data_IF_149277087830
#
_entry.id   IF_149277087830
#
_cell.length_a   1.000
_cell.length_b   1.000
_cell.length_c   1.000
_cell.angle_alpha   90.00
_cell.angle_beta   90.00
_cell.angle_gamma   90.00
#
_symmetry.space_group_name_H-M   'P 1'
#
loop_
_entity.id
_entity.type
_entity.pdbx_description
1 polymer ?
#
# COMPACT_ATOMS: atom_id res chain seq x y z
N UNK A 1 11.74 45.78 -10.95
CA UNK A 1 11.03 45.36 -11.33
C UNK A 1 9.91 46.01 -11.73
N UNK A 2 9.46 45.30 -13.08
CA UNK A 2 8.40 46.01 -14.05
C UNK A 2 7.01 45.90 -13.44
N UNK A 3 6.46 47.25 -13.40
CA UNK A 3 4.84 47.64 -13.22
C UNK A 3 3.90 46.72 -13.61
N UNK A 4 3.69 45.33 -13.09
CA UNK A 4 2.35 44.24 -13.22
C UNK A 4 1.20 45.11 -13.05
N UNK A 5 0.77 45.47 -14.34
CA UNK A 5 -1.06 46.03 -14.28
C UNK A 5 -1.57 44.72 -13.74
N UNK A 6 -1.59 44.63 -12.73
CA UNK A 6 -2.56 43.44 -12.06
C UNK A 6 -3.76 43.77 -11.98
N UNK A 7 -5.02 43.62 -12.74
CA UNK A 7 -6.30 43.50 -12.00
C UNK A 7 -6.61 43.22 -11.18
N UNK A 8 -7.46 44.08 -10.14
CA UNK A 8 -8.30 43.46 -8.70
C UNK A 8 -9.12 42.52 -9.30
N UNK A 9 -8.80 41.24 -8.22
CA UNK A 9 -9.93 40.10 -8.60
C UNK A 9 -11.17 40.45 -8.13
N UNK A 10 -11.84 39.82 -9.04
CA UNK A 10 -13.48 39.83 -8.50
C UNK A 10 -14.25 38.72 -7.19
N UNK A 11 -15.05 38.74 -7.53
CA UNK A 11 -16.09 37.94 -6.25
C UNK A 11 -15.98 36.48 -6.74
N UNK A 12 -15.46 36.04 -8.23
CA UNK A 12 -15.47 34.78 -8.84
C UNK A 12 -13.88 34.26 -8.82
N UNK A 13 -13.16 34.97 -8.67
CA UNK A 13 -11.21 34.58 -8.28
C UNK A 13 -10.78 34.31 -7.21
N UNK A 14 -10.22 33.07 -7.55
CA UNK A 14 -9.53 32.89 -6.04
C UNK A 14 -8.08 33.10 -5.59
N UNK A 15 -8.31 33.64 -4.71
CA UNK A 15 -6.94 34.31 -4.21
C UNK A 15 -6.65 33.57 -3.09
N UNK A 16 -5.15 33.61 -3.16
CA UNK A 16 -4.33 32.79 -2.39
C UNK A 16 -3.24 34.05 -2.02
N UNK A 17 -2.94 33.43 -0.82
CA UNK A 17 -1.70 34.86 0.07
C UNK A 17 -0.21 33.80 0.05
N UNK A 18 -0.40 32.63 0.21
CA UNK A 18 0.61 31.76 0.11
C UNK A 18 0.90 30.74 -0.78
N UNK A 19 2.61 30.64 -1.18
CA UNK A 19 2.48 29.88 -2.29
C UNK A 19 2.63 28.15 -1.86
N UNK A 20 1.90 27.60 -2.96
CA UNK A 20 1.89 25.86 -2.74
C UNK A 20 3.42 25.14 -2.07
N UNK A 21 3.22 24.56 -1.32
CA UNK A 21 4.74 24.02 -0.86
C UNK A 21 5.17 22.73 -2.02
N UNK A 22 5.84 22.11 -1.69
CA UNK A 22 6.32 21.00 -2.67
C UNK A 22 5.44 19.63 -2.39
N UNK A 23 4.93 18.80 -3.55
CA UNK A 23 4.15 17.61 -2.77
C UNK A 23 4.63 15.85 -3.32
N UNK A 24 5.91 17.25 -3.88
CA UNK A 24 6.90 15.86 -4.46
C UNK A 24 7.18 14.53 -3.06
N UNK A 25 7.79 14.53 -2.24
CA UNK A 25 7.90 14.33 -0.70
C UNK A 25 6.96 14.28 0.03
N UNK A 26 7.00 13.54 0.95
CA UNK A 26 6.21 13.06 2.54
C UNK A 26 6.46 14.49 3.10
N UNK A 27 6.09 15.63 3.71
CA UNK A 27 5.90 16.28 4.54
C UNK A 27 4.69 16.33 5.66
N UNK A 28 4.79 15.74 6.71
CA UNK A 28 4.11 15.65 7.96
C UNK A 28 4.02 17.53 8.39
N UNK A 29 4.43 18.29 8.12
CA UNK A 29 4.55 19.76 8.56
C UNK A 29 2.66 19.95 7.55
N UNK A 30 3.36 20.52 6.21
CA UNK A 30 1.90 20.71 5.48
C UNK A 30 1.25 19.34 5.21
N UNK A 31 1.61 18.17 6.23
CA UNK A 31 0.43 17.27 5.60
C UNK A 31 0.31 16.58 3.76
N UNK A 32 1.03 16.80 3.46
CA UNK A 32 1.73 16.31 2.41
C UNK A 32 1.92 14.55 2.15
N UNK A 33 1.40 13.46 1.85
CA UNK A 33 2.04 12.58 2.06
C UNK A 33 2.89 12.14 0.56
N UNK A 34 3.59 12.77 -0.30
CA UNK A 34 4.24 12.75 -1.34
C UNK A 34 3.05 11.66 -2.23
N UNK A 35 4.14 11.99 -3.47
CA UNK A 35 3.95 11.19 -4.94
C UNK A 35 4.01 9.91 -4.93
N UNK A 36 4.75 9.17 -4.42
CA UNK A 36 5.39 8.07 -4.49
C UNK A 36 4.50 6.74 -4.28
N UNK A 37 4.48 5.94 -5.09
CA UNK A 37 3.21 4.82 -5.04
C UNK A 37 2.28 4.88 -6.17
N UNK A 38 2.39 6.21 -6.61
CA UNK A 38 1.13 6.88 -7.20
C UNK A 38 1.49 6.14 -8.65
N UNK A 39 0.45 5.82 -9.46
CA UNK A 39 0.39 5.76 -11.40
C UNK A 39 0.65 7.18 -11.88
N UNK A 40 1.80 6.65 -13.06
CA UNK A 40 1.50 7.87 -13.82
C UNK A 40 1.82 7.65 -15.21
N UNK A 41 1.02 8.78 -15.98
CA UNK A 41 0.83 8.45 -17.74
C UNK A 41 2.37 8.73 -18.40
N UNK A 42 3.33 8.17 -18.81
CA UNK A 42 4.02 8.36 -19.51
C UNK A 42 4.39 8.96 -21.11
N UNK A 43 3.22 9.11 -21.32
CA UNK A 43 2.61 9.75 -22.57
C UNK A 43 1.35 11.15 -22.77
N UNK A 44 1.15 11.21 -21.34
CA UNK A 44 0.57 12.57 -20.93
C UNK A 44 1.75 13.44 -20.82
N UNK A 45 1.07 15.01 -21.22
CA UNK A 45 1.45 15.80 -21.34
C UNK A 45 1.10 16.84 -19.74
N UNK A 46 0.57 16.47 -19.38
CA UNK A 46 -0.76 16.62 -18.19
C UNK A 46 -0.09 16.97 -16.54
N UNK A 47 -0.96 16.60 -15.30
CA UNK A 47 -0.51 16.39 -14.30
C UNK A 47 -0.45 15.56 -13.96
N UNK A 48 -1.44 14.43 -14.88
CA UNK A 48 -0.86 12.50 -14.47
C UNK A 48 0.42 12.41 -15.61
N UNK A 49 1.42 12.85 -15.89
CA UNK A 49 2.33 12.85 -16.70
C UNK A 49 3.51 12.20 -15.65
N UNK A 50 3.88 11.43 -16.26
CA UNK A 50 5.58 10.58 -15.35
C UNK A 50 6.26 11.79 -15.16
N UNK A 51 6.78 12.67 -15.92
CA UNK A 51 7.38 13.48 -15.57
C UNK A 51 7.18 14.83 -14.07
N UNK A 52 5.89 15.25 -14.48
CA UNK A 52 5.42 15.80 -13.66
C UNK A 52 5.06 15.29 -11.80
N UNK A 53 4.25 14.28 -11.96
CA UNK A 53 3.61 13.12 -11.00
C UNK A 53 5.11 12.63 -9.95
N UNK A 54 6.12 12.19 -10.98
CA UNK A 54 7.51 11.45 -10.03
C UNK A 54 8.63 12.74 -10.29
N UNK A 55 8.53 13.66 -10.40
CA UNK A 55 8.99 15.02 -10.38
C UNK A 55 10.48 14.74 -10.82
N UNK A 56 10.36 14.56 -12.50
CA UNK A 56 11.90 14.19 -12.97
C UNK A 56 12.82 13.11 -12.42
N UNK A 57 11.90 12.14 -11.52
CA UNK A 57 12.72 11.28 -10.75
C UNK A 57 13.25 10.28 -11.15
N UNK A 58 11.71 9.61 -12.09
CA UNK A 58 11.63 8.78 -12.98
C UNK A 58 10.72 7.98 -12.41
N UNK A 59 10.39 6.86 -13.15
CA UNK A 59 9.52 5.97 -12.99
C UNK A 59 9.67 4.48 -12.96
N UNK A 60 9.07 3.52 -12.42
CA UNK A 60 9.20 1.57 -12.72
C UNK A 60 8.02 1.28 -13.41
N UNK A 61 8.14 0.64 -14.42
CA UNK A 61 7.23 -0.29 -14.43
C UNK A 61 6.22 -1.34 -13.75
N UNK A 62 5.30 -1.98 -13.42
CA UNK A 62 4.71 -3.05 -12.52
C UNK A 62 3.72 -4.00 -13.25
N UNK A 63 3.81 -4.85 -12.94
CA UNK A 63 2.59 -5.88 -13.91
C UNK A 63 1.71 -6.20 -12.84
N UNK A 64 0.60 -5.35 -12.92
CA UNK A 64 -0.92 -5.75 -12.09
C UNK A 64 -1.76 -6.44 -12.99
N UNK A 65 -2.08 -7.77 -11.94
CA UNK A 65 -3.19 -8.52 -12.37
C UNK A 65 -4.22 -8.07 -11.66
N UNK A 66 -5.57 -8.09 -12.72
CA UNK A 66 -7.02 -7.16 -12.76
C UNK A 66 -7.74 -8.18 -13.05
N UNK A 67 -9.25 -8.40 -12.43
CA UNK A 67 -9.87 -9.60 -13.00
C UNK A 67 -11.15 -8.48 -13.42
N UNK A 68 -11.39 -8.19 -14.79
CA UNK A 68 -12.59 -7.39 -14.76
C UNK A 68 -13.36 -8.40 -15.87
N UNK A 69 -14.48 -7.87 -15.98
CA UNK A 69 -15.44 -8.57 -16.77
C UNK A 69 -15.42 -8.48 -18.28
N UNK A 70 -15.77 -9.61 -18.98
CA UNK A 70 -15.18 -9.70 -20.36
C UNK A 70 -16.58 -10.78 -20.68
N UNK A 71 -16.30 -10.62 -22.05
CA UNK A 71 -17.40 -11.41 -22.92
C UNK A 71 -19.08 -11.59 -22.10
N UNK A 72 -19.24 -9.96 -21.83
CA UNK A 72 -21.05 -9.79 -21.74
C UNK A 72 -21.86 -9.86 -22.64
N UNK A 73 -22.89 -10.54 -22.70
CA UNK A 73 -24.13 -11.06 -23.09
C UNK A 73 -25.04 -10.27 -22.62
N UNK A 74 -26.01 -9.49 -23.60
CA UNK A 74 -27.08 -8.90 -22.80
C UNK A 74 -28.32 -10.05 -23.49
N UNK A 75 -28.82 -10.64 -22.29
CA UNK A 75 -30.19 -11.08 -23.05
C UNK A 75 -31.64 -10.39 -22.61
N UNK A 76 -32.05 -10.56 -23.30
CA UNK A 76 -33.51 -9.20 -24.02
C UNK A 76 -34.41 -10.21 -22.53
N UNK A 77 -35.09 -8.90 -22.00
CA UNK A 77 -35.15 -8.97 -20.60
C UNK A 77 -34.28 -8.50 -19.67
N UNK A 78 -33.64 -7.24 -20.07
CA UNK A 78 -32.98 -6.68 -18.93
C UNK A 78 -32.23 -7.20 -18.00
N UNK A 79 -31.13 -8.68 -18.13
CA UNK A 79 -30.18 -9.24 -17.89
C UNK A 79 -28.66 -9.13 -18.67
N UNK A 80 -27.73 -8.93 -17.68
CA UNK A 80 -26.25 -8.80 -18.78
C UNK A 80 -25.44 -9.72 -17.92
N UNK A 81 -25.06 -11.01 -18.49
CA UNK A 81 -24.41 -12.00 -18.36
C UNK A 81 -22.67 -11.50 -18.72
N UNK A 82 -21.90 -11.57 -17.75
CA UNK A 82 -20.52 -11.41 -18.20
C UNK A 82 -19.72 -12.72 -17.50
N UNK A 83 -18.49 -12.83 -17.89
CA UNK A 83 -17.59 -13.95 -17.59
C UNK A 83 -16.68 -12.90 -16.72
N UNK A 84 -15.60 -13.39 -15.49
CA UNK A 84 -14.39 -12.75 -14.96
C UNK A 84 -13.15 -13.28 -15.98
N UNK A 85 -12.44 -12.07 -16.47
CA UNK A 85 -11.31 -12.72 -17.06
C UNK A 85 -10.39 -12.44 -16.31
N UNK A 86 -9.07 -12.51 -16.08
CA UNK A 86 -7.79 -12.27 -15.33
C UNK A 86 -6.81 -11.27 -16.33
N UNK A 87 -6.99 -9.84 -16.75
CA UNK A 87 -5.97 -9.00 -17.19
C UNK A 87 -4.01 -8.67 -16.96
N UNK A 88 -3.34 -8.84 -17.20
CA UNK A 88 -2.54 -8.66 -17.11
C UNK A 88 -2.11 -7.11 -17.75
N UNK A 89 -1.78 -5.93 -16.90
CA UNK A 89 -1.56 -4.41 -17.63
C UNK A 89 -0.07 -4.06 -17.09
N UNK A 90 0.97 -3.30 -17.66
CA UNK A 90 1.90 -2.91 -17.61
C UNK A 90 1.28 -1.57 -17.32
N UNK A 91 1.67 -0.87 -15.85
CA UNK A 91 1.62 0.30 -15.43
C UNK A 91 2.99 1.12 -15.11
N UNK A 92 2.87 2.46 -15.29
CA UNK A 92 4.18 2.97 -15.18
C UNK A 92 3.90 3.49 -13.69
N UNK A 93 4.68 3.29 -12.23
CA UNK A 93 4.61 4.06 -10.72
C UNK A 93 5.63 4.90 -10.50
N UNK A 94 5.58 5.74 -9.70
CA UNK A 94 6.29 6.53 -8.97
C UNK A 94 6.95 5.72 -7.67
N UNK A 95 8.02 5.15 -8.05
CA UNK A 95 8.44 3.85 -7.01
C UNK A 95 9.99 4.83 -6.16
N UNK A 96 10.50 4.70 -5.11
CA UNK A 96 11.50 5.52 -4.76
C UNK A 96 12.75 4.60 -5.99
N UNK A 97 14.04 5.47 -6.22
CA UNK A 97 14.72 4.63 -6.96
C UNK A 97 15.56 3.23 -5.93
N UNK A 98 15.51 2.13 -6.50
CA UNK A 98 15.84 1.04 -5.94
C UNK A 98 16.77 1.30 -4.68
N UNK A 99 16.65 1.13 -3.49
CA UNK A 99 17.21 1.12 -2.08
C UNK A 99 16.69 1.85 -1.24
N UNK A 100 15.09 2.58 -1.12
CA UNK A 100 14.85 3.11 0.36
C UNK A 100 12.69 2.50 -0.10
N UNK A 101 12.83 0.96 0.63
CA UNK A 101 11.74 1.02 0.65
C UNK A 101 11.29 1.67 1.91
N UNK A 102 9.81 1.72 2.26
CA UNK A 102 9.54 2.22 3.69
C UNK A 102 9.90 1.38 5.09
N UNK A 103 10.33 0.24 4.71
CA UNK A 103 10.22 -0.31 5.86
C UNK A 103 12.10 -0.73 5.83
N UNK A 104 12.81 -0.04 5.48
CA UNK A 104 14.09 -0.09 5.14
C UNK A 104 14.69 0.61 6.06
N UNK A 105 15.18 0.91 7.29
CA UNK A 105 15.91 1.56 7.82
C UNK A 105 16.92 2.42 7.33
N UNK A 106 16.89 3.82 7.78
CA UNK A 106 17.72 4.66 7.02
C UNK A 106 19.23 4.25 7.19
N UNK A 107 19.88 4.13 6.08
CA UNK A 107 21.53 3.06 5.81
C UNK A 107 22.80 4.39 6.55
N UNK A 108 22.07 5.25 7.56
CA UNK A 108 22.60 6.02 8.38
C UNK A 108 23.25 5.65 10.00
N UNK A 109 22.31 4.83 10.63
CA UNK A 109 22.22 4.13 11.64
C UNK A 109 23.73 3.43 11.70
N UNK A 110 24.85 4.54 12.20
CA UNK A 110 26.14 4.14 12.60
C UNK A 110 26.40 2.46 13.90
N UNK A 111 26.83 1.79 13.94
CA UNK A 111 26.79 0.81 15.07
C UNK A 111 26.99 1.52 16.25
N UNK A 112 26.02 1.83 16.80
CA UNK A 112 26.51 2.15 18.02
C UNK A 112 26.92 0.59 18.81
N UNK A 113 28.20 0.43 19.20
CA UNK A 113 28.47 -0.34 20.28
C UNK A 113 28.17 -0.12 21.62
N UNK A 114 26.65 -0.71 21.71
CA UNK A 114 26.39 -1.15 23.20
C UNK A 114 25.98 -2.18 23.01
N UNK A 115 27.08 -3.36 23.82
CA UNK A 115 25.76 -4.69 24.21
C UNK A 115 24.89 -4.61 25.26
N UNK A 116 23.79 -4.65 24.45
CA UNK A 116 22.45 -5.26 25.66
C UNK A 116 21.51 -6.44 24.66
N UNK A 117 21.98 -7.46 25.39
CA UNK A 117 21.64 -8.78 25.10
C UNK A 117 20.40 -9.07 25.70
N UNK A 118 18.77 -9.32 24.91
CA UNK A 118 17.66 -9.66 25.09
C UNK A 118 16.92 -10.44 24.30
N UNK A 119 16.99 -11.82 24.13
CA UNK A 119 16.69 -12.88 23.79
C UNK A 119 15.82 -12.74 22.37
N UNK A 120 17.13 -13.45 21.52
CA UNK A 120 16.30 -14.50 20.17
C UNK A 120 15.84 -15.39 20.96
N UNK A 121 14.71 -15.47 21.81
CA UNK A 121 13.50 -16.97 21.92
C UNK A 121 13.44 -17.85 20.60
N UNK A 122 14.99 -18.60 20.63
CA UNK A 122 14.75 -19.87 19.95
C UNK A 122 14.17 -21.16 20.83
N UNK A 123 12.95 -21.05 20.92
CA UNK A 123 12.11 -22.12 21.58
C UNK A 123 10.64 -22.51 20.98
N UNK A 124 11.00 -23.59 20.80
CA UNK A 124 11.26 -24.68 20.09
C UNK A 124 11.09 -25.01 19.12
N UNK A 125 11.71 -26.13 18.18
CA UNK A 125 11.42 -26.89 17.14
C UNK A 125 11.08 -28.30 18.15
N UNK A 126 9.99 -28.29 18.93
CA UNK A 126 9.96 -29.65 20.22
C UNK A 126 8.11 -30.04 20.46
N UNK A 127 7.23 -28.60 20.14
CA UNK A 127 6.04 -29.92 19.84
C UNK A 127 5.58 -29.71 18.79
N UNK A 128 6.36 -30.16 17.58
CA UNK A 128 5.65 -30.76 16.15
C UNK A 128 5.84 -32.29 16.24
N UNK A 129 6.75 -32.34 16.87
CA UNK A 129 7.08 -34.03 17.27
C UNK A 129 5.62 -35.15 18.07
N UNK A 130 5.25 -34.03 19.09
CA UNK A 130 3.78 -34.71 20.00
C UNK A 130 3.05 -34.72 19.45
N UNK A 131 2.75 -34.00 18.33
CA UNK A 131 1.89 -33.75 17.41
C UNK A 131 1.26 -34.84 16.11
N UNK A 132 2.93 -35.43 15.97
CA UNK A 132 3.14 -36.45 14.93
C UNK A 132 2.62 -37.93 15.19
N UNK A 133 3.71 -37.74 16.83
CA UNK A 133 3.02 -39.26 17.74
C UNK A 133 1.53 -39.64 17.91
N UNK A 134 0.85 -38.62 17.88
CA UNK A 134 -0.43 -38.80 18.41
C UNK A 134 -1.55 -39.04 16.95
N UNK A 135 -0.90 -39.03 15.64
CA UNK A 135 -1.37 -39.14 14.45
C UNK A 135 -2.93 -37.75 14.12
N UNK A 136 -2.91 -37.15 15.02
CA UNK A 136 -3.30 -35.55 14.40
C UNK A 136 -2.77 -35.23 13.19
N UNK A 137 -3.25 -35.12 11.75
CA UNK A 137 -2.76 -33.70 10.85
C UNK A 137 -3.40 -32.05 11.42
N UNK A 138 -2.67 -31.93 11.87
CA UNK A 138 -3.35 -30.25 12.11
C UNK A 138 -2.54 -29.21 10.81
N UNK A 139 -3.45 -28.94 9.89
CA UNK A 139 -2.60 -27.94 9.18
C UNK A 139 -2.81 -26.35 10.11
N UNK A 140 -1.47 -26.29 9.69
CA UNK A 140 -1.25 -24.75 10.32
C UNK A 140 -1.21 -23.82 9.45
N UNK A 141 -2.16 -22.77 9.05
CA UNK A 141 -2.17 -21.46 8.25
C UNK A 141 -1.73 -20.80 9.65
N UNK A 142 -0.68 -19.61 8.92
CA UNK A 142 0.20 -18.74 9.57
C UNK A 142 -1.14 -17.30 9.06
N UNK A 143 -1.57 -16.89 10.22
CA UNK A 143 -2.29 -15.81 10.14
C UNK A 143 -1.35 -14.72 10.59
N UNK A 144 -0.56 -13.37 10.03
CA UNK A 144 -0.56 -12.23 11.21
C UNK A 144 -1.28 -11.39 10.48
N UNK A 145 -1.85 -10.97 11.75
CA UNK A 145 -2.88 -9.37 11.76
C UNK A 145 -3.29 -9.09 13.06
N UNK A 146 -1.85 -8.43 13.63
CA UNK A 146 -2.18 -7.78 14.78
C UNK A 146 -2.23 -5.99 14.45
N UNK A 147 -2.72 -4.96 14.69
CA UNK A 147 -3.39 -3.94 14.70
C UNK A 147 -2.62 -3.46 16.36
N UNK A 148 -1.74 -2.48 16.61
CA UNK A 148 -1.36 -1.49 17.60
C UNK A 148 -1.71 -0.48 17.50
N UNK A 149 -3.01 -0.60 18.32
CA UNK A 149 -3.35 1.18 18.77
C UNK A 149 -3.33 1.09 20.50
N UNK A 150 -2.80 2.03 20.80
CA UNK A 150 -2.40 2.96 21.80
C UNK A 150 -3.53 1.52 23.76
N UNK A 151 -1.82 1.17 24.11
CA UNK A 151 -2.27 0.09 25.31
C UNK A 151 -3.61 -0.64 26.05
N UNK A 152 -4.61 -0.68 25.57
CA UNK A 152 -5.35 -1.83 25.46
C UNK A 152 -5.53 -3.20 24.59
N UNK A 153 -4.32 -4.36 25.11
CA UNK A 153 -4.92 -5.60 24.44
C UNK A 153 -6.81 -6.13 24.48
N UNK A 154 -7.04 -5.90 23.37
CA UNK A 154 -8.49 -5.91 23.79
C UNK A 154 -8.82 -7.54 22.98
N UNK A 155 -8.92 -8.63 23.51
CA UNK A 155 -8.94 -9.95 23.03
C UNK A 155 -10.74 -10.28 22.67
N UNK A 156 -11.33 -10.02 21.67
CA UNK A 156 -12.52 -10.85 21.32
C UNK A 156 -12.27 -12.25 20.77
N UNK A 157 -12.33 -13.12 21.78
CA UNK A 157 -12.58 -14.23 21.77
C UNK A 157 -13.91 -14.65 21.14
N UNK A 158 -14.36 -14.82 19.61
CA UNK A 158 -15.49 -15.56 19.11
C UNK A 158 -15.19 -17.03 19.03
N UNK A 159 -15.24 -17.72 19.64
CA UNK A 159 -15.23 -19.45 19.96
C UNK A 159 -16.60 -20.00 19.35
N UNK A 160 -16.21 -20.09 17.88
CA UNK A 160 -16.89 -20.88 17.21
C UNK A 160 -16.94 -22.28 17.51
N UNK A 161 -17.90 -22.94 18.29
CA UNK A 161 -17.90 -24.13 18.27
C UNK A 161 -18.88 -24.74 17.99
N UNK A 162 -18.84 -25.47 16.28
CA UNK A 162 -19.15 -26.78 16.18
C UNK A 162 -18.68 -27.80 16.33
N UNK A 163 -19.02 -28.90 17.46
CA UNK A 163 -19.34 -30.28 17.64
C UNK A 163 -19.32 -31.01 15.74
N UNK A 164 -18.36 -32.03 15.49
CA UNK A 164 -19.18 -32.70 14.49
C UNK A 164 -20.10 -34.16 15.14
N UNK A 165 -21.06 -34.14 14.26
CA UNK A 165 -21.79 -35.47 14.63
C UNK A 165 -21.47 -36.46 13.02
N UNK A 166 -20.69 -37.84 13.26
CA UNK A 166 -21.11 -38.31 12.19
C UNK A 166 -22.29 -39.41 12.23
N UNK A 167 -22.80 -39.60 11.09
CA UNK A 167 -23.80 -40.74 11.11
C UNK A 167 -23.37 -41.65 9.47
#
# INVERSE_FOLDING_TARGET
MPESNIKRPSKRDIVYSEESPDFCELDLKTGSLGTQGRQCNATSVGTDSCDQLCCRRGYTQKIVKETQNCRCHFKWCCDVTCDKCQISQFININFPARGRHPWEPPASASPTTNTDRFFTFFIPLQLETTLCALGIKSKFEFFPSYRILENEVVSEIAAATSIGHAE
#
